data_IF_502452824691
#
_entry.id   IF_502452824691
#
_cell.length_a   1.000
_cell.length_b   1.000
_cell.length_c   1.000
_cell.angle_alpha   90.00
_cell.angle_beta   90.00
_cell.angle_gamma   90.00
#
_symmetry.space_group_name_H-M   'P 1'
#
loop_
_entity.id
_entity.type
_entity.pdbx_description
1 polymer ?
#
# COMPACT_ATOMS: atom_id res chain seq x y z
N UNK A 1 35.46 0.26 18.11
CA UNK A 1 34.59 1.26 18.79
C UNK A 1 33.55 1.04 18.01
N UNK A 2 32.07 1.29 18.86
CA UNK A 2 30.93 1.30 18.03
C UNK A 2 30.34 0.65 16.36
N UNK A 3 29.81 -0.44 16.98
CA UNK A 3 28.70 -1.15 16.12
C UNK A 3 27.26 -0.45 16.62
N UNK A 4 27.02 0.30 16.27
CA UNK A 4 25.52 0.78 15.80
C UNK A 4 24.52 -0.06 15.89
N UNK A 5 24.04 -0.28 17.24
CA UNK A 5 22.60 -1.16 16.90
C UNK A 5 21.38 -0.61 16.46
N UNK A 6 21.51 -0.22 15.49
CA UNK A 6 19.32 0.18 14.96
C UNK A 6 18.83 -0.62 15.37
N UNK A 7 17.72 0.15 16.35
CA UNK A 7 16.03 0.17 16.35
C UNK A 7 15.20 0.07 15.75
N UNK A 8 13.83 -0.38 16.08
CA UNK A 8 13.07 -0.01 15.19
C UNK A 8 11.63 0.68 15.69
N UNK A 9 10.50 1.17 15.28
CA UNK A 9 9.44 1.37 15.82
C UNK A 9 8.48 0.54 14.63
N UNK A 10 7.34 -0.01 15.19
CA UNK A 10 6.18 0.10 14.65
C UNK A 10 5.26 0.96 14.91
N UNK A 11 4.09 1.71 13.78
CA UNK A 11 3.13 2.49 13.96
C UNK A 11 2.11 1.82 13.80
N UNK A 12 1.17 1.27 14.08
CA UNK A 12 -0.47 0.48 14.36
C UNK A 12 -1.69 1.95 14.18
N UNK A 13 -2.14 1.52 12.97
CA UNK A 13 -3.04 2.34 13.03
C UNK A 13 -4.84 1.61 12.27
N UNK A 14 -5.76 2.10 12.66
CA UNK A 14 -6.71 1.08 11.96
C UNK A 14 -7.95 2.53 11.49
N UNK A 15 -8.26 1.81 10.32
CA UNK A 15 -9.13 2.77 9.32
C UNK A 15 -10.65 1.83 9.21
N UNK A 16 -11.50 2.47 10.13
CA UNK A 16 -13.02 1.97 10.04
C UNK A 16 -14.01 2.49 8.69
N UNK A 17 -14.55 1.99 7.73
CA UNK A 17 -14.86 2.53 6.70
C UNK A 17 -16.67 1.54 6.99
N UNK A 18 -17.44 2.36 7.36
CA UNK A 18 -18.90 2.66 7.65
C UNK A 18 -19.64 2.64 6.84
N UNK A 19 -20.27 2.36 6.41
CA UNK A 19 -21.61 2.73 4.98
C UNK A 19 -23.05 2.57 6.04
N UNK A 20 -23.14 2.67 7.04
CA UNK A 20 -24.21 2.43 7.96
C UNK A 20 -24.84 4.25 8.40
N UNK A 21 -25.99 4.44 7.71
CA UNK A 21 -27.13 5.44 8.74
C UNK A 21 -26.58 6.53 9.34
N UNK A 22 -26.18 7.75 8.95
CA UNK A 22 -26.52 9.28 10.06
C UNK A 22 -26.47 10.23 8.69
N UNK A 23 -28.11 10.83 8.49
CA UNK A 23 -28.19 11.72 7.50
C UNK A 23 -27.23 12.70 7.16
N UNK A 24 -26.11 12.69 7.64
CA UNK A 24 -25.41 13.97 7.37
C UNK A 24 -23.75 13.45 7.49
N UNK A 25 -23.14 13.08 5.66
CA UNK A 25 -21.71 12.38 5.62
C UNK A 25 -21.27 11.49 5.61
N UNK A 26 -20.92 10.28 4.92
CA UNK A 26 -20.02 8.85 5.06
C UNK A 26 -19.27 9.13 5.52
N UNK A 27 -19.33 8.94 7.30
CA UNK A 27 -17.43 8.90 8.15
C UNK A 27 -16.83 7.88 7.97
N UNK A 28 -15.44 8.07 7.89
CA UNK A 28 -14.54 7.73 7.48
C UNK A 28 -14.27 7.86 9.15
N UNK A 29 -14.19 6.71 10.24
CA UNK A 29 -13.38 6.91 11.51
C UNK A 29 -12.34 6.64 11.39
N UNK A 30 -11.16 7.12 11.44
CA UNK A 30 -9.61 6.71 11.35
C UNK A 30 -9.30 6.46 12.96
N UNK A 31 -9.31 5.53 13.88
CA UNK A 31 -8.59 5.18 15.05
C UNK A 31 -7.46 4.96 15.02
N UNK A 32 -6.61 6.13 15.31
CA UNK A 32 -5.15 6.20 15.53
C UNK A 32 -4.69 5.82 16.34
N UNK A 33 -4.45 4.25 16.87
CA UNK A 33 -4.23 3.76 17.92
C UNK A 33 -2.99 3.17 17.85
N UNK A 34 -1.62 4.69 18.33
CA UNK A 34 -0.29 4.42 18.41
C UNK A 34 -0.43 3.95 19.60
N UNK A 35 0.02 2.39 19.31
CA UNK A 35 0.90 1.55 20.00
C UNK A 35 2.42 1.26 20.00
N UNK A 36 3.18 1.79 20.75
CA UNK A 36 4.70 1.57 20.78
C UNK A 36 5.23 0.55 20.82
N UNK A 37 4.92 -0.61 20.48
CA UNK A 37 5.60 -1.82 20.45
C UNK A 37 7.15 -1.93 20.25
N UNK A 38 8.40 -1.90 21.15
CA UNK A 38 9.69 -2.05 20.95
C UNK A 38 9.94 -3.18 21.03
N UNK A 39 10.67 -3.62 19.91
CA UNK A 39 11.08 -5.05 19.52
C UNK A 39 12.71 -4.76 19.93
N UNK A 40 13.48 -5.44 20.63
CA UNK A 40 15.02 -5.28 20.66
C UNK A 40 15.97 -6.81 20.18
N UNK A 41 16.41 -6.10 19.06
CA UNK A 41 17.55 -7.13 18.30
C UNK A 41 17.16 -7.21 17.06
N UNK A 42 18.08 -7.09 16.12
CA UNK A 42 18.30 -6.78 15.06
C UNK A 42 17.74 -6.53 13.80
N UNK A 43 18.04 -5.14 13.34
CA UNK A 43 18.97 -4.66 11.98
C UNK A 43 17.73 -5.14 11.05
N UNK A 44 15.98 -5.39 10.83
CA UNK A 44 16.16 -5.57 9.68
C UNK A 44 14.57 -5.09 9.67
N UNK A 45 13.81 -4.24 8.99
CA UNK A 45 12.60 -3.34 8.67
C UNK A 45 11.98 -5.12 8.83
N UNK A 46 10.93 -4.91 10.01
CA UNK A 46 10.00 -6.25 10.49
C UNK A 46 9.11 -6.38 10.36
N UNK A 47 8.05 -4.94 10.00
CA UNK A 47 6.98 -5.50 10.15
C UNK A 47 6.26 -4.59 8.93
N UNK A 48 5.80 -4.29 8.16
CA UNK A 48 4.62 -3.62 7.45
C UNK A 48 3.57 -4.87 6.89
N UNK A 49 2.75 -4.53 7.29
CA UNK A 49 1.58 -5.64 7.48
C UNK A 49 0.33 -4.90 7.15
N UNK A 50 -0.75 -5.08 6.13
CA UNK A 50 -2.15 -4.78 5.91
C UNK A 50 -3.21 -5.58 5.69
N UNK A 51 -4.56 -5.46 6.65
CA UNK A 51 -5.40 -6.03 5.82
C UNK A 51 -6.75 -5.25 5.90
N UNK A 52 -7.52 -6.07 5.51
CA UNK A 52 -8.65 -5.44 4.71
C UNK A 52 -9.72 -6.72 5.00
N UNK A 53 -11.06 -6.24 6.26
CA UNK A 53 -11.94 -7.11 6.33
C UNK A 53 -13.15 -6.64 5.76
N UNK A 54 -14.00 -7.50 4.98
CA UNK A 54 -15.41 -7.12 3.94
C UNK A 54 -16.44 -7.78 5.10
N UNK A 55 -17.63 -7.22 5.15
CA UNK A 55 -18.90 -7.52 5.35
C UNK A 55 -19.32 -9.00 4.37
N UNK A 56 -20.20 -9.96 5.29
CA UNK A 56 -20.47 -9.79 6.43
C UNK A 56 -19.56 -9.98 7.67
N UNK A 57 -18.42 -10.45 7.64
CA UNK A 57 -17.52 -10.88 8.53
C UNK A 57 -17.33 -10.11 9.67
N UNK A 58 -17.78 -8.16 9.04
CA UNK A 58 -17.82 -7.27 9.91
C UNK A 58 -19.63 -6.77 9.61
N UNK A 59 -20.23 -6.02 11.45
CA UNK A 59 -20.83 -5.63 11.88
C UNK A 59 -21.29 -4.17 10.76
N UNK A 60 -20.68 -3.19 10.50
CA UNK A 60 -20.92 -2.06 10.51
C UNK A 60 -20.03 -1.52 9.44
N UNK A 61 -19.45 -2.25 8.41
CA UNK A 61 -18.55 -2.15 7.22
C UNK A 61 -17.61 -2.65 7.21
N UNK A 62 -16.56 -1.92 6.28
CA UNK A 62 -15.24 -2.59 6.01
C UNK A 62 -14.49 -1.83 6.94
N UNK A 63 -13.17 -2.88 7.89
CA UNK A 63 -12.51 -2.73 8.40
C UNK A 63 -10.67 -2.74 7.55
N UNK A 64 -9.99 -1.75 7.88
CA UNK A 64 -8.88 -1.32 6.87
C UNK A 64 -8.03 -0.92 8.12
N UNK A 65 -6.76 -2.44 7.97
CA UNK A 65 -5.57 -1.91 9.03
C UNK A 65 -4.28 -2.05 8.56
N UNK A 66 -3.17 -1.27 8.95
CA UNK A 66 -2.18 -0.80 8.69
C UNK A 66 -1.23 -0.98 9.56
N UNK A 67 0.39 -1.71 9.78
CA UNK A 67 1.31 -1.44 10.11
C UNK A 67 2.12 -0.43 9.73
N UNK A 68 3.19 0.09 10.07
CA UNK A 68 4.27 0.52 9.12
C UNK A 68 5.39 0.06 9.68
N UNK A 69 6.27 0.04 8.91
CA UNK A 69 8.18 -0.61 9.14
C UNK A 69 9.32 0.78 9.15
N UNK A 70 8.93 1.74 9.71
CA UNK A 70 9.60 2.73 9.40
C UNK A 70 10.75 2.60 10.48
N UNK A 71 11.48 3.80 9.94
CA UNK A 71 13.38 4.11 10.55
C UNK A 71 12.56 4.65 12.47
N UNK A 72 13.33 3.87 13.53
CA UNK A 72 12.75 4.12 14.74
C UNK A 72 13.39 5.78 14.90
N UNK A 73 12.65 6.62 15.50
CA UNK A 73 12.78 8.22 15.34
C UNK A 73 11.85 8.90 14.57
N UNK A 74 11.52 8.18 12.95
CA UNK A 74 11.06 9.19 11.96
C UNK A 74 9.49 9.21 12.72
N UNK A 75 9.22 10.70 12.49
CA UNK A 75 7.94 11.15 13.05
C UNK A 75 7.18 10.80 12.42
N UNK A 76 6.40 9.67 13.05
CA UNK A 76 4.44 10.05 12.12
C UNK A 76 3.97 10.48 12.63
N UNK A 77 2.59 11.51 11.40
CA UNK A 77 1.80 12.53 11.42
C UNK A 77 0.45 12.03 10.97
N UNK A 78 -0.08 12.25 12.12
CA UNK A 78 -1.79 11.95 11.26
C UNK A 78 -2.21 13.39 11.26
N UNK A 79 -2.46 13.53 9.90
CA UNK A 79 -3.17 14.56 9.39
C UNK A 79 -4.11 15.13 8.31
N UNK A 80 -5.39 16.11 8.56
CA UNK A 80 -6.43 16.07 7.64
C UNK A 80 -5.72 16.91 6.71
N UNK A 81 -6.32 17.25 5.39
CA UNK A 81 -6.00 17.99 4.58
C UNK A 81 -7.21 18.17 3.77
N UNK A 82 -7.92 19.36 3.62
CA UNK A 82 -9.19 19.43 2.76
C UNK A 82 -8.99 19.55 1.19
N UNK A 83 -10.40 19.43 1.11
CA UNK A 83 -10.57 19.43 -0.45
C UNK A 83 -9.78 20.60 -1.31
N UNK A 84 -9.76 20.42 -2.33
CA UNK A 84 -8.38 21.85 -2.88
C UNK A 84 -9.22 21.37 -4.06
N UNK A 85 -9.37 23.07 -5.20
CA UNK A 85 -9.53 23.25 -6.37
C UNK A 85 -8.51 23.30 -7.22
N UNK A 86 -7.14 23.98 -6.54
CA UNK A 86 -5.76 24.43 -6.92
C UNK A 86 -5.68 23.13 -8.47
N UNK A 87 -5.64 23.60 -9.38
CA UNK A 87 -4.59 23.63 -10.72
C UNK A 87 -3.50 23.78 -10.96
N UNK A 88 -3.02 23.99 -9.74
CA UNK A 88 -1.10 24.03 -9.80
C UNK A 88 -0.43 22.34 -10.00
N UNK A 89 0.76 22.85 -10.54
CA UNK A 89 1.69 21.69 -10.24
C UNK A 89 1.58 21.15 -8.99
N UNK A 90 1.83 19.83 -8.78
CA UNK A 90 1.70 18.92 -7.50
C UNK A 90 3.18 18.19 -7.39
N UNK A 91 3.99 19.14 -6.03
CA UNK A 91 5.47 18.78 -5.92
C UNK A 91 4.39 17.68 -4.85
N UNK A 92 5.42 16.32 -5.22
CA UNK A 92 5.35 15.08 -4.62
C UNK A 92 6.85 14.97 -3.72
N UNK A 93 7.20 13.68 -3.10
CA UNK A 93 8.29 13.92 -2.31
C UNK A 93 9.49 13.91 -3.32
N UNK A 94 9.76 13.28 -4.33
CA UNK A 94 11.01 13.52 -5.36
C UNK A 94 10.76 14.87 -6.54
N UNK A 95 9.44 14.06 -6.86
CA UNK A 95 9.14 14.89 -8.30
C UNK A 95 8.06 16.08 -8.70
N UNK A 96 7.78 16.27 -9.65
CA UNK A 96 6.96 17.25 -9.86
C UNK A 96 5.68 16.93 -11.00
N UNK A 97 4.26 16.45 -10.88
CA UNK A 97 3.81 16.03 -11.24
C UNK A 97 2.42 17.14 -11.96
N UNK A 98 1.94 16.71 -13.01
CA UNK A 98 0.58 17.43 -13.33
C UNK A 98 -0.59 17.83 -12.93
N UNK A 99 -1.23 18.43 -12.26
CA UNK A 99 -2.70 18.43 -12.27
C UNK A 99 -3.35 17.49 -12.31
N UNK A 100 -4.45 17.05 -11.93
CA UNK A 100 -5.37 16.23 -12.30
C UNK A 100 -6.80 16.76 -11.92
N UNK A 101 -6.90 17.68 -11.47
CA UNK A 101 -8.47 18.97 -11.51
C UNK A 101 -8.54 18.57 -9.90
N UNK A 102 -9.67 18.63 -9.66
CA UNK A 102 -10.17 19.00 -8.26
C UNK A 102 -9.80 17.75 -6.80
N UNK A 103 -9.49 18.11 -5.95
CA UNK A 103 -8.86 16.98 -4.91
C UNK A 103 -9.82 16.64 -3.90
N UNK A 104 -10.17 15.46 -3.42
CA UNK A 104 -10.81 15.22 -2.37
C UNK A 104 -10.27 15.66 -0.90
N UNK A 105 -11.29 15.81 0.51
CA UNK A 105 -10.83 16.05 1.41
C UNK A 105 -9.91 14.78 2.15
N UNK A 106 -9.09 14.47 2.51
CA UNK A 106 -8.08 13.14 2.88
C UNK A 106 -7.74 13.27 4.61
N UNK A 107 -7.73 12.29 5.09
CA UNK A 107 -6.83 11.84 6.63
C UNK A 107 -5.72 10.95 6.03
N UNK A 108 -4.70 11.45 6.75
CA UNK A 108 -3.78 11.01 6.06
C UNK A 108 -2.79 10.22 7.56
N UNK A 109 -1.44 9.49 7.16
CA UNK A 109 -0.50 8.51 8.00
C UNK A 109 0.57 9.13 7.65
N UNK A 110 1.46 9.57 8.21
CA UNK A 110 2.75 10.00 7.19
C UNK A 110 3.95 10.26 7.56
N UNK A 111 5.21 9.64 7.40
CA UNK A 111 6.52 10.19 8.15
C UNK A 111 6.27 11.51 7.47
N UNK A 112 6.95 12.52 8.57
CA UNK A 112 6.91 13.78 8.32
C UNK A 112 7.35 14.62 7.29
N UNK A 113 8.69 14.07 7.06
CA UNK A 113 9.67 14.45 5.93
C UNK A 113 8.84 14.11 4.07
N UNK A 114 7.79 13.14 4.26
CA UNK A 114 7.50 13.34 2.78
C UNK A 114 6.44 13.49 2.42
N UNK A 115 5.89 13.81 1.73
CA UNK A 115 4.38 14.55 0.63
C UNK A 115 3.60 13.27 0.98
N UNK A 116 3.63 12.16 0.54
CA UNK A 116 2.87 11.30 0.31
C UNK A 116 2.63 10.35 1.85
N UNK A 117 1.63 9.32 1.89
CA UNK A 117 1.24 9.02 3.01
C UNK A 117 1.29 7.47 2.91
N UNK A 118 1.76 6.80 3.75
CA UNK A 118 2.03 5.49 4.36
C UNK A 118 0.14 5.05 4.19
N UNK A 119 -0.69 5.21 4.77
CA UNK A 119 -2.12 5.32 4.16
C UNK A 119 -2.85 6.22 4.90
N UNK A 120 -4.48 6.42 4.61
CA UNK A 120 -4.86 7.18 4.56
C UNK A 120 -6.61 7.02 4.38
N UNK A 121 -7.49 7.95 4.18
CA UNK A 121 -8.89 7.80 3.77
C UNK A 121 -9.16 8.62 3.10
N UNK A 122 -10.43 9.11 2.46
CA UNK A 122 -10.95 9.73 1.42
C UNK A 122 -12.56 10.51 2.38
N UNK A 123 -12.85 11.25 1.85
CA UNK A 123 -14.21 11.93 2.53
C UNK A 123 -15.52 10.96 1.43
N UNK A 124 -15.06 9.68 0.44
CA UNK A 124 -15.73 9.13 -0.75
C UNK A 124 -15.84 7.92 -0.18
N UNK A 125 -15.15 7.65 1.12
CA UNK A 125 -15.28 6.01 2.10
C UNK A 125 -13.85 5.10 1.38
N UNK A 126 -13.03 5.62 0.51
CA UNK A 126 -12.07 4.87 -0.29
C UNK A 126 -10.81 4.76 1.06
N UNK A 127 -10.00 3.74 1.45
CA UNK A 127 -8.87 3.54 2.09
C UNK A 127 -8.09 2.75 1.19
N UNK A 128 -6.51 3.38 1.52
CA UNK A 128 -5.31 2.65 0.82
C UNK A 128 -4.26 3.01 1.90
N UNK A 129 -3.56 1.89 1.66
CA UNK A 129 -2.30 1.75 2.49
C UNK A 129 -1.02 1.37 1.45
N UNK A 130 0.32 1.01 1.28
CA UNK A 130 1.23 -0.08 0.85
C UNK A 130 1.68 -0.15 1.77
N UNK A 131 2.76 -1.43 1.43
CA UNK A 131 3.42 -2.31 2.06
C UNK A 131 4.92 -2.65 1.08
N UNK A 132 6.18 -2.59 1.75
CA UNK A 132 7.42 -2.57 0.88
C UNK A 132 7.59 -3.77 0.49
N UNK A 133 8.13 -4.02 -0.89
CA UNK A 133 8.05 -5.55 -1.76
C UNK A 133 9.25 -5.34 -1.89
N UNK A 134 9.97 -6.42 -2.20
CA UNK A 134 11.57 -6.33 -3.04
C UNK A 134 10.98 -7.57 -4.08
N UNK A 135 11.51 -6.92 -5.56
CA UNK A 135 11.25 -7.86 -6.98
C UNK A 135 12.85 -8.48 -7.31
N UNK A 136 12.67 -9.63 -8.09
CA UNK A 136 13.80 -9.62 -8.73
C UNK A 136 14.41 -9.09 -10.22
N UNK A 137 13.46 -7.80 -10.41
CA UNK A 137 14.04 -7.07 -11.51
C UNK A 137 13.70 -5.73 -10.93
N UNK A 138 15.06 -5.34 -10.55
CA UNK A 138 15.57 -3.83 -9.86
C UNK A 138 16.26 -2.72 -11.29
N UNK A 139 16.30 -3.59 -12.59
CA UNK A 139 16.91 -2.50 -14.09
C UNK A 139 16.53 -1.32 -14.48
N UNK A 140 16.78 -0.50 -15.06
CA UNK A 140 16.83 0.18 -16.18
C UNK A 140 15.08 0.85 -15.89
N UNK A 141 14.01 0.76 -16.00
CA UNK A 141 12.79 1.45 -16.00
C UNK A 141 12.04 0.80 -14.04
N UNK A 142 12.58 -0.43 -13.97
CA UNK A 142 11.77 -0.27 -12.74
C UNK A 142 12.87 -0.50 -11.61
N UNK A 143 14.51 0.76 -11.67
CA UNK A 143 15.62 0.40 -10.76
C UNK A 143 14.93 1.66 -9.65
N UNK A 144 14.65 1.24 -8.78
CA UNK A 144 14.38 1.01 -7.37
C UNK A 144 14.79 2.95 -6.55
N UNK A 145 16.56 2.51 -7.21
CA UNK A 145 17.07 3.82 -6.58
C UNK A 145 16.65 5.52 -7.57
N UNK A 146 16.53 5.31 -8.43
CA UNK A 146 15.77 6.28 -9.54
C UNK A 146 14.42 7.20 -8.78
N UNK A 147 14.92 8.64 -8.84
CA UNK A 147 14.13 9.40 -8.34
C UNK A 147 12.67 9.33 -8.74
N UNK A 148 11.87 8.90 -8.48
CA UNK A 148 10.39 8.90 -9.08
C UNK A 148 9.14 9.27 -8.23
N UNK A 149 8.28 8.80 -8.80
CA UNK A 149 6.83 9.01 -7.48
C UNK A 149 7.34 7.80 -6.48
N UNK A 150 7.40 8.18 -5.10
CA UNK A 150 6.95 7.17 -4.31
C UNK A 150 5.93 5.96 -3.89
N UNK A 151 6.03 5.27 -3.49
CA UNK A 151 4.68 4.35 -3.41
C UNK A 151 3.36 4.79 -2.45
N UNK A 152 4.55 5.67 -1.24
CA UNK A 152 3.48 6.62 -0.94
C UNK A 152 3.33 8.03 -1.29
N UNK A 153 3.73 8.12 -2.19
CA UNK A 153 2.97 9.33 -3.27
C UNK A 153 1.91 8.85 -4.34
N UNK A 154 1.71 7.57 -4.45
CA UNK A 154 0.90 6.93 -5.31
C UNK A 154 -0.39 6.55 -3.90
N UNK A 155 -0.20 6.46 -2.79
CA UNK A 155 -1.31 6.15 -1.93
C UNK A 155 -2.21 7.91 -1.61
N UNK A 156 -1.30 8.85 -1.64
CA UNK A 156 -1.82 9.69 -0.94
C UNK A 156 -2.95 10.06 -2.61
N UNK A 157 -1.93 10.32 -3.63
CA UNK A 157 -2.76 10.82 -5.23
C UNK A 157 -3.88 9.95 -5.29
N UNK A 158 -4.08 8.99 -5.36
CA UNK A 158 -5.15 7.74 -5.38
C UNK A 158 -6.01 8.34 -4.13
N UNK A 159 -5.78 8.51 -3.46
CA UNK A 159 -6.67 9.16 -2.43
C UNK A 159 -7.71 10.29 -2.36
N UNK A 160 -6.73 11.63 -2.77
CA UNK A 160 -7.10 12.59 -3.52
C UNK A 160 -7.94 12.65 -4.59
N UNK A 161 -8.07 11.32 -4.95
CA UNK A 161 -7.95 12.24 -6.89
C UNK A 161 -9.85 10.61 -7.17
N UNK A 162 -9.85 9.88 -5.94
CA UNK A 162 -10.69 8.77 -6.41
C UNK A 162 -11.98 8.81 -5.75
N UNK A 163 -13.02 8.14 -5.78
CA UNK A 163 -14.58 8.10 -5.03
C UNK A 163 -14.78 6.62 -5.21
N UNK A 164 -13.79 5.81 -5.64
CA UNK A 164 -14.15 4.22 -5.59
C UNK A 164 -12.85 3.58 -4.94
N UNK A 165 -12.65 2.30 -5.30
CA UNK A 165 -11.29 1.35 -5.25
C UNK A 165 -11.12 1.21 -6.47
N UNK A 166 -12.10 0.97 -7.38
CA UNK A 166 -12.01 0.53 -8.78
C UNK A 166 -11.59 1.94 -9.51
N UNK A 167 -11.86 3.23 -9.42
CA UNK A 167 -10.97 4.26 -9.61
C UNK A 167 -9.70 4.73 -9.06
N UNK A 168 -9.50 4.52 -7.80
CA UNK A 168 -8.30 4.45 -7.15
C UNK A 168 -7.37 3.60 -7.72
N UNK A 169 -7.48 2.26 -7.94
CA UNK A 169 -6.64 1.46 -8.43
C UNK A 169 -6.45 1.79 -10.06
N UNK A 170 -7.22 2.44 -10.82
CA UNK A 170 -6.71 2.98 -12.29
C UNK A 170 -6.04 4.07 -12.40
N UNK A 171 -6.28 5.12 -10.90
CA UNK A 171 -5.42 6.49 -10.97
C UNK A 171 -3.70 5.79 -10.37
N UNK A 172 -3.37 5.15 -9.20
CA UNK A 172 -2.65 4.53 -9.17
C UNK A 172 -1.39 3.87 -10.64
N UNK A 173 -2.28 2.67 -11.27
CA UNK A 173 -1.72 2.33 -12.48
C UNK A 173 -1.52 3.13 -13.43
N UNK A 174 -2.36 4.23 -13.63
CA UNK A 174 -2.03 5.39 -14.86
C UNK A 174 -0.79 6.21 -14.26
N UNK A 175 -0.67 6.27 -13.18
CA UNK A 175 0.60 7.47 -12.55
C UNK A 175 1.96 6.38 -12.54
N UNK A 176 1.64 5.32 -12.11
CA UNK A 176 2.49 4.06 -12.18
C UNK A 176 3.07 4.35 -13.61
N UNK A 177 2.65 4.17 -14.38
CA UNK A 177 2.88 3.73 -15.42
C UNK A 177 3.49 4.77 -16.12
N UNK A 178 3.33 6.06 -16.19
CA UNK A 178 3.43 7.17 -16.41
C UNK A 178 4.66 7.98 -15.97
N UNK A 179 4.74 7.77 -14.44
CA UNK A 179 6.04 8.39 -13.73
C UNK A 179 6.89 7.08 -13.08
N UNK A 180 6.20 6.17 -13.10
CA UNK A 180 7.15 4.67 -12.09
C UNK A 180 7.17 5.21 -10.83
N UNK A 181 8.24 4.64 -10.36
CA UNK A 181 8.37 4.27 -9.17
C UNK A 181 9.57 4.08 -8.44
N UNK A 182 10.08 4.32 -7.44
CA UNK A 182 11.28 4.55 -6.82
C UNK A 182 11.96 5.78 -6.28
N UNK A 183 13.19 5.45 -5.54
CA UNK A 183 14.02 6.81 -4.91
C UNK A 183 13.75 6.47 -3.40
N UNK A 184 14.65 7.18 -2.38
CA UNK A 184 15.30 6.74 -1.34
C UNK A 184 13.69 6.67 -0.43
N UNK A 185 13.30 5.71 0.42
CA UNK A 185 12.58 5.67 1.12
C UNK A 185 12.50 6.28 2.71
N UNK A 186 13.58 6.63 2.90
CA UNK A 186 13.96 7.42 4.57
C UNK A 186 14.70 8.28 4.02
N UNK A 187 14.54 9.40 5.18
CA UNK A 187 15.38 10.57 5.40
C UNK A 187 16.80 10.26 6.13
N UNK A 188 17.02 9.15 6.49
CA UNK A 188 17.73 9.00 7.21
C UNK A 188 18.58 7.82 6.84
N UNK A 189 18.30 6.75 5.85
CA UNK A 189 18.98 5.66 5.18
C UNK A 189 18.88 5.70 3.65
N UNK A 190 19.62 5.99 3.02
CA UNK A 190 19.44 6.68 1.84
C UNK A 190 19.65 5.47 0.79
N UNK A 191 19.88 3.84 1.44
CA UNK A 191 19.92 3.26 0.63
C UNK A 191 18.74 1.92 0.85
N UNK A 192 17.72 2.50 1.14
CA UNK A 192 16.37 1.82 1.70
C UNK A 192 15.39 2.26 0.32
N UNK A 193 15.31 1.47 -0.71
CA UNK A 193 14.49 1.57 -2.03
C UNK A 193 13.89 -0.01 -2.10
N UNK A 194 12.60 0.28 -2.32
CA UNK A 194 11.37 -0.74 -2.74
C UNK A 194 10.70 -0.49 -3.69
N UNK A 195 9.52 -1.57 -4.19
CA UNK A 195 8.85 -1.51 -4.81
C UNK A 195 7.59 -1.70 -3.75
N UNK A 196 6.31 -1.53 -4.33
CA UNK A 196 5.10 -1.41 -3.38
C UNK A 196 3.93 -2.63 -3.37
N UNK A 197 3.81 -3.25 -3.06
CA UNK A 197 2.10 -3.91 -2.45
C UNK A 197 0.72 -2.53 -2.21
N UNK A 198 -0.19 -2.78 -2.46
CA UNK A 198 -1.24 -1.96 -2.07
C UNK A 198 -2.31 -2.85 -1.41
N UNK A 199 -2.96 -1.92 -0.68
CA UNK A 199 -4.55 -2.40 -0.63
C UNK A 199 -5.36 -1.21 -0.26
N UNK A 200 -6.51 -1.13 -1.13
CA UNK A 200 -7.52 -0.25 -1.86
C UNK A 200 -8.65 -1.15 -1.55
N UNK A 201 -9.36 -0.24 -0.73
CA UNK A 201 -10.50 -0.75 -0.55
C UNK A 201 -11.68 0.81 -0.19
N UNK A 202 -12.94 0.38 -0.87
CA UNK A 202 -14.10 1.10 -0.14
C UNK A 202 -14.76 0.39 0.56
N UNK A 203 -16.32 0.29 0.75
CA UNK A 203 -16.77 0.15 1.40
C UNK A 203 -17.97 -1.13 0.77
N UNK A 204 -17.73 -1.31 -0.59
CA UNK A 204 -18.29 -2.83 -1.10
C UNK A 204 -17.24 -3.76 -1.47
N UNK A 205 -15.64 -3.28 -2.04
CA UNK A 205 -14.79 -4.06 -2.32
C UNK A 205 -13.53 -4.08 -1.74
N UNK A 206 -12.54 -4.67 -2.19
CA UNK A 206 -10.33 -4.61 -1.87
C UNK A 206 -10.33 -4.82 -3.28
N UNK A 207 -9.24 -3.94 -3.95
CA UNK A 207 -7.88 -4.31 -4.83
C UNK A 207 -6.60 -4.90 -3.91
N UNK A 208 -6.20 -5.52 -4.19
CA UNK A 208 -5.13 -5.91 -3.66
C UNK A 208 -4.32 -5.48 -5.07
N UNK A 209 -3.05 -4.59 -4.98
CA UNK A 209 -2.47 -4.14 -6.21
C UNK A 209 -0.95 -4.33 -5.96
N UNK A 210 -0.09 -5.32 -6.45
CA UNK A 210 1.19 -5.19 -6.08
C UNK A 210 1.86 -5.64 -7.51
N UNK A 211 3.35 -4.81 -7.30
CA UNK A 211 3.90 -3.94 -8.15
C UNK A 211 5.20 -4.56 -8.32
N UNK A 212 6.22 -4.64 -9.95
CA UNK A 212 7.32 -4.55 -10.05
C UNK A 212 7.73 -3.60 -10.98
N UNK A 213 8.76 -2.70 -10.71
CA UNK A 213 8.49 -1.06 -11.63
C UNK A 213 7.50 -0.57 -12.13
N UNK A 214 7.11 -0.24 -13.19
CA UNK A 214 5.94 -0.03 -13.79
C UNK A 214 4.82 -1.13 -13.84
N UNK A 215 5.35 -2.36 -14.18
CA UNK A 215 4.73 -3.77 -14.71
C UNK A 215 3.76 -3.90 -13.23
N UNK A 216 2.49 -4.88 -13.12
CA UNK A 216 1.98 -5.01 -11.59
C UNK A 216 0.74 -6.02 -12.00
N UNK A 217 0.35 -6.69 -11.37
CA UNK A 217 -0.99 -7.83 -10.82
C UNK A 217 -2.17 -7.19 -9.76
N UNK A 218 -3.27 -6.86 -10.27
CA UNK A 218 -4.05 -6.83 -9.42
C UNK A 218 -5.39 -7.85 -9.22
N UNK A 219 -5.91 -8.12 -7.68
CA UNK A 219 -6.78 -9.17 -7.49
C UNK A 219 -7.95 -8.54 -6.48
N UNK A 220 -8.83 -8.73 -7.00
CA UNK A 220 -10.60 -8.03 -6.42
C UNK A 220 -10.71 -9.14 -5.25
N UNK A 221 -11.28 -8.59 -4.45
CA UNK A 221 -11.54 -9.05 -3.13
C UNK A 221 -12.91 -8.46 -2.91
N UNK A 222 -13.97 -9.46 -2.79
CA UNK A 222 -15.55 -8.89 -3.03
C UNK A 222 -16.40 -9.54 -1.94
N UNK A 223 -15.62 -10.56 -1.06
CA UNK A 223 -16.13 -10.96 0.53
C UNK A 223 -14.83 -11.91 1.22
N UNK A 224 -14.85 -11.66 2.41
CA UNK A 224 -13.83 -12.37 3.26
C UNK A 224 -13.03 -11.23 3.92
N UNK A 225 -11.57 -11.58 3.90
CA UNK A 225 -10.62 -11.18 3.99
C UNK A 225 -9.51 -11.05 3.91
N UNK A 226 -8.59 -9.90 4.01
CA UNK A 226 -7.27 -10.30 2.83
C UNK A 226 -6.18 -9.39 3.55
N UNK A 227 -4.68 -10.12 3.92
CA UNK A 227 -3.67 -9.63 4.25
C UNK A 227 -2.70 -9.60 3.22
N UNK A 228 -1.81 -9.15 3.28
CA UNK A 228 -0.62 -8.65 2.76
C UNK A 228 0.38 -8.24 4.16
N UNK A 229 1.58 -8.95 3.40
CA UNK A 229 3.32 -8.56 4.33
C UNK A 229 4.30 -7.88 3.05
N UNK A 230 5.76 -7.61 3.68
CA UNK A 230 6.89 -7.57 2.88
C UNK A 230 7.29 -8.38 1.83
N UNK A 231 6.20 -9.25 1.57
CA UNK A 231 6.22 -10.28 -0.21
C UNK A 231 5.40 -10.04 -1.08
N UNK A 232 5.36 -10.17 -2.25
CA UNK A 232 4.22 -10.68 -3.12
C UNK A 232 3.07 -11.87 -2.82
N UNK A 233 2.12 -11.70 -2.98
CA UNK A 233 1.07 -12.54 -2.77
C UNK A 233 0.40 -12.90 -4.16
N UNK A 234 0.22 -12.14 -5.25
CA UNK A 234 -0.78 -12.22 -5.83
C UNK A 234 -0.10 -13.50 -6.61
N UNK A 235 -0.88 -14.95 -6.71
CA UNK A 235 -0.51 -16.05 -7.96
C UNK A 235 -1.22 -15.78 -9.20
N UNK A 236 -1.66 -17.19 -9.61
CA UNK A 236 -2.41 -16.93 -11.01
C UNK A 236 -3.87 -16.05 -10.39
N UNK A 237 -4.76 -15.85 -9.43
CA UNK A 237 -5.38 -15.28 -9.59
C UNK A 237 -5.64 -13.92 -10.03
N UNK A 238 -5.81 -13.21 -11.24
CA UNK A 238 -5.35 -11.93 -11.92
C UNK A 238 -6.43 -11.28 -12.21
N UNK A 239 -7.27 -10.52 -11.49
CA UNK A 239 -8.30 -9.90 -12.47
C UNK A 239 -7.72 -8.89 -13.12
N UNK A 240 -6.88 -8.19 -13.21
CA UNK A 240 -6.23 -6.86 -13.42
C UNK A 240 -4.68 -7.19 -13.88
N UNK A 241 -4.06 -6.63 -14.73
CA UNK A 241 -2.65 -6.10 -14.25
C UNK A 241 -2.17 -5.25 -15.98
N UNK A 242 -0.92 -5.01 -15.89
CA UNK A 242 -0.48 -4.15 -16.90
C UNK A 242 -0.51 -4.55 -18.48
N UNK A 243 -0.66 -3.80 -19.74
CA UNK A 243 -0.86 -4.75 -20.72
C UNK A 243 0.09 -5.81 -21.03
N UNK A 244 1.56 -5.67 -20.72
CA UNK A 244 2.79 -6.46 -21.61
C UNK A 244 3.34 -7.27 -20.01
N UNK A 245 2.42 -7.13 -19.24
CA UNK A 245 2.92 -8.17 -18.50
C UNK A 245 3.43 -9.15 -18.67
N UNK A 246 3.27 -10.47 -18.85
CA UNK A 246 3.31 -11.36 -19.78
C UNK A 246 4.94 -11.91 -20.38
N UNK A 247 4.61 -10.77 -22.00
CA UNK A 247 5.84 -10.75 -22.51
C UNK A 247 7.58 -9.75 -21.78
N UNK A 248 6.75 -9.19 -20.58
CA UNK A 248 8.16 -8.19 -20.02
C UNK A 248 8.64 -9.53 -18.96
N UNK A 249 8.17 -10.61 -18.62
CA UNK A 249 8.45 -11.80 -17.70
C UNK A 249 9.15 -12.78 -18.37
N UNK A 250 8.59 -12.87 -19.58
CA UNK A 250 9.58 -14.19 -20.58
C UNK A 250 10.84 -13.27 -21.15
N UNK A 251 10.54 -11.89 -21.71
CA UNK A 251 11.59 -11.00 -21.67
C UNK A 251 13.26 -11.16 -20.94
N UNK A 252 12.71 -10.61 -19.53
CA UNK A 252 13.50 -10.93 -18.45
C UNK A 252 13.69 -12.45 -17.65
N UNK A 253 13.31 -13.28 -18.22
CA UNK A 253 13.61 -14.94 -18.21
C UNK A 253 12.73 -15.30 -16.95
N UNK A 254 11.72 -14.68 -16.06
CA UNK A 254 11.33 -14.75 -15.27
C UNK A 254 9.95 -15.72 -15.21
N UNK A 255 9.66 -16.13 -16.13
CA UNK A 255 8.67 -16.83 -16.90
C UNK A 255 8.98 -17.41 -18.43
N UNK A 256 8.39 -18.99 -18.72
CA UNK A 256 9.13 -19.54 -19.25
C UNK A 256 8.48 -19.55 -20.80
N UNK A 257 6.48 -18.99 -20.48
CA UNK A 257 5.39 -18.95 -20.91
C UNK A 257 4.83 -20.20 -21.01
N UNK A 258 4.87 -21.22 -20.35
CA UNK A 258 4.18 -22.39 -20.23
C UNK A 258 3.31 -22.44 -18.82
N UNK A 259 2.51 -22.93 -18.94
CA UNK A 259 1.32 -22.57 -17.66
C UNK A 259 0.63 -21.69 -17.48
N UNK A 260 0.12 -21.88 -16.24
CA UNK A 260 -0.44 -20.48 -15.57
C UNK A 260 0.59 -19.60 -14.87
N UNK A 261 0.45 -18.24 -15.44
CA UNK A 261 1.37 -17.10 -14.58
C UNK A 261 1.17 -17.07 -13.07
N UNK A 262 2.38 -16.98 -12.43
CA UNK A 262 1.97 -16.95 -11.32
C UNK A 262 2.92 -15.51 -11.03
N UNK A 263 2.26 -14.46 -10.82
CA UNK A 263 2.83 -13.26 -10.39
C UNK A 263 4.14 -13.37 -9.36
N UNK A 264 3.93 -13.45 -8.27
CA UNK A 264 4.76 -13.40 -6.99
C UNK A 264 5.45 -14.77 -6.92
N UNK A 265 5.60 -15.58 -7.38
CA UNK A 265 6.78 -16.85 -8.25
C UNK A 265 7.57 -16.12 -8.77
N UNK A 266 7.28 -15.37 -10.01
CA UNK A 266 8.29 -15.20 -10.98
C UNK A 266 8.73 -13.35 -10.69
N UNK A 267 7.93 -12.57 -9.64
CA UNK A 267 8.76 -11.43 -9.71
C UNK A 267 9.28 -11.27 -8.03
N UNK A 268 8.73 -12.02 -7.11
CA UNK A 268 8.93 -11.70 -5.59
C UNK A 268 10.32 -12.26 -5.17
N UNK A 269 11.37 -11.49 -4.85
CA UNK A 269 12.70 -11.59 -4.39
C UNK A 269 12.68 -12.69 -2.80
N UNK A 270 11.40 -12.46 -2.20
CA UNK A 270 11.30 -13.34 -1.06
C UNK A 270 10.50 -13.97 -0.73
N UNK A 271 10.44 -15.48 -0.63
CA UNK A 271 9.72 -16.43 -0.59
C UNK A 271 9.02 -16.78 0.64
N UNK A 272 8.88 -15.91 1.74
CA UNK A 272 9.27 -16.48 2.95
C UNK A 272 8.68 -15.51 3.72
N UNK A 273 7.33 -15.24 4.45
CA UNK A 273 6.68 -13.68 5.33
C UNK A 273 5.86 -14.54 6.17
N UNK A 274 6.33 -15.09 7.87
CA UNK A 274 5.61 -15.60 8.64
C UNK A 274 5.09 -14.99 9.10
N UNK A 275 5.03 -13.53 9.59
CA UNK A 275 3.85 -12.63 9.49
C UNK A 275 2.44 -12.83 8.57
N UNK A 276 2.84 -12.87 7.26
CA UNK A 276 1.59 -13.09 6.15
C UNK A 276 1.13 -14.21 6.67
N UNK A 277 1.30 -15.57 7.27
CA UNK A 277 0.70 -16.68 7.47
C UNK A 277 -0.26 -16.52 9.71
N UNK A 278 0.56 -15.85 9.85
CA UNK A 278 0.20 -15.52 11.67
C UNK A 278 -0.81 -14.08 11.28
N UNK A 279 -0.90 -13.16 10.35
CA UNK A 279 -2.13 -12.68 10.31
C UNK A 279 -3.17 -13.31 9.51
N UNK A 280 -3.25 -13.70 8.74
CA UNK A 280 -4.02 -14.96 7.55
C UNK A 280 -4.66 -15.46 9.58
N UNK A 281 -3.86 -16.47 10.00
CA UNK A 281 -4.44 -17.58 11.35
C UNK A 281 -5.18 -16.06 12.10
N UNK A 282 -4.82 -15.05 12.53
CA UNK A 282 -5.47 -14.27 13.48
C UNK A 282 -6.54 -13.62 12.74
N UNK A 283 -6.50 -13.37 11.14
CA UNK A 283 -8.25 -13.06 10.84
C UNK A 283 -9.14 -14.30 10.64
N UNK A 284 -8.35 -15.60 10.22
CA UNK A 284 -9.37 -16.59 9.95
C UNK A 284 -10.17 -16.93 12.14
N UNK A 285 -9.43 -16.86 13.10
CA UNK A 285 -10.10 -17.12 14.70
C UNK A 285 -10.50 -15.71 14.62
N UNK A 286 -10.91 -14.67 14.62
CA UNK A 286 -11.36 -13.50 14.32
C UNK A 286 -12.72 -13.20 13.92
N UNK A 287 -12.74 -13.85 12.68
CA UNK A 287 -13.98 -13.71 11.61
C UNK A 287 -14.47 -15.29 11.96
N UNK A 288 -14.59 -16.55 11.95
CA UNK A 288 -15.34 -17.34 11.79
C UNK A 288 -16.13 -17.47 13.19
N UNK A 289 -15.84 -16.60 14.08
CA UNK A 289 -16.89 -16.73 15.33
C UNK A 289 -17.92 -15.87 14.95
N UNK A 290 -18.57 -15.70 13.71
CA UNK A 290 -19.91 -14.66 13.78
C UNK A 290 -20.80 -15.61 12.50
N UNK A 291 -20.76 -16.83 12.66
CA UNK A 291 -21.94 -17.49 11.83
C UNK A 291 -23.51 -17.79 12.84
#
# INVERSE_FOLDING_TARGET
>A
MSKFSKNFTAVQQLILISDSYFPVSRFCLLLAIVQKIVFSTMAQLRSCDIFVVLPPLTKHGVVFGKNADRPQGEIQEVVYVPASKSTDTVKCTYIEIENAGPTKAIILSKPSWMWGAEMGANESGVAIGNTAVWTKDNDEDSDCNVKRLLGMDLVRLGLERSSSADEALEIITNLLGKYGQGGPCSNTDTGLSYHNSFIIADPQIAWVLETCGKHWAAQKITCGFRNTSNILTITTKIDKHSNDLFEYAKSKGLWDGEGDFDFAKAFSSTSNCPRLQAGEKLLEKFTSSQT
#
